data_IF_373858573044
#
_entry.id   IF_373858573044
#
_cell.length_a   1.000
_cell.length_b   1.000
_cell.length_c   1.000
_cell.angle_alpha   90.00
_cell.angle_beta   90.00
_cell.angle_gamma   90.00
#
_symmetry.space_group_name_H-M   'P 1'
#
loop_
_entity.id
_entity.type
_entity.pdbx_description
1 polymer ?
#
# COMPACT_ATOMS: atom_id res chain seq x y z
N UNK A 1 14.57 -17.56 10.85
CA UNK A 1 14.08 -17.57 9.63
C UNK A 1 15.23 -16.72 8.54
N UNK A 2 16.28 -17.58 8.21
CA UNK A 2 17.08 -17.19 7.85
C UNK A 2 17.83 -18.04 5.78
N UNK A 3 17.12 -18.83 6.27
CA UNK A 3 17.31 -20.33 5.22
C UNK A 3 16.64 -19.78 3.77
N UNK A 4 17.65 -19.76 2.79
CA UNK A 4 16.98 -19.56 1.65
C UNK A 4 16.52 -20.76 1.14
N UNK A 5 16.39 -21.76 1.80
CA UNK A 5 15.96 -23.09 1.09
C UNK A 5 14.26 -22.91 0.97
N UNK A 6 13.85 -21.70 1.93
CA UNK A 6 12.53 -21.41 2.23
C UNK A 6 12.06 -21.37 0.74
N UNK A 7 12.71 -20.01 -0.11
CA UNK A 7 12.49 -19.17 -1.59
C UNK A 7 12.63 -20.02 -2.58
N UNK A 8 13.15 -21.36 -2.49
CA UNK A 8 13.69 -21.86 -3.89
C UNK A 8 15.22 -21.79 -3.69
N UNK A 9 15.94 -21.46 -2.88
CA UNK A 9 17.23 -21.03 -3.00
C UNK A 9 18.23 -21.87 -2.12
N UNK A 10 19.56 -22.41 -2.95
CA UNK A 10 20.48 -23.12 -2.54
C UNK A 10 21.72 -22.37 -2.41
N UNK A 11 22.22 -21.94 -1.08
CA UNK A 11 23.45 -21.75 -0.99
C UNK A 11 25.03 -22.70 -1.40
N UNK A 12 25.30 -22.40 -2.19
CA UNK A 12 26.92 -23.42 -2.43
C UNK A 12 28.17 -22.26 -2.43
N UNK A 13 29.06 -22.96 -0.97
CA UNK A 13 29.88 -22.29 -0.24
C UNK A 13 30.84 -22.18 -1.54
N UNK A 14 32.03 -21.08 -1.14
CA UNK A 14 33.00 -20.89 -2.16
C UNK A 14 33.97 -22.22 -1.82
N UNK A 15 34.54 -22.75 -3.45
CA UNK A 15 34.97 -24.09 -3.54
C UNK A 15 36.29 -23.33 -4.46
N UNK A 16 37.65 -23.52 -4.17
CA UNK A 16 39.14 -22.85 -4.49
C UNK A 16 38.74 -21.76 -4.86
N UNK A 17 38.90 -21.16 -6.83
CA UNK A 17 38.83 -19.88 -7.04
C UNK A 17 37.49 -19.73 -7.19
N UNK A 18 36.32 -20.31 -7.05
CA UNK A 18 35.24 -20.07 -7.47
C UNK A 18 34.20 -19.26 -6.48
N UNK A 19 33.79 -17.98 -6.32
CA UNK A 19 33.44 -17.66 -5.33
C UNK A 19 32.18 -18.26 -4.50
N UNK A 20 31.50 -17.69 -3.60
CA UNK A 20 30.05 -18.30 -3.38
C UNK A 20 28.92 -18.02 -3.90
N UNK A 21 28.17 -18.97 -4.75
CA UNK A 21 26.58 -18.52 -5.19
C UNK A 21 25.38 -19.13 -4.75
N UNK A 22 24.49 -18.08 -5.28
CA UNK A 22 23.13 -19.25 -4.80
C UNK A 22 22.68 -19.46 -6.76
N UNK A 23 21.67 -21.22 -6.31
CA UNK A 23 21.41 -21.45 -7.34
C UNK A 23 19.99 -21.40 -7.15
N UNK A 24 18.67 -21.42 -8.25
CA UNK A 24 17.43 -22.08 -8.02
C UNK A 24 17.31 -23.71 -7.42
N UNK A 25 16.91 -23.95 -6.76
CA UNK A 25 16.33 -25.65 -6.30
C UNK A 25 15.56 -26.17 -7.06
N UNK A 26 15.41 -27.48 -7.29
CA UNK A 26 14.68 -27.92 -8.19
C UNK A 26 13.55 -28.42 -7.17
N UNK A 27 13.46 -28.32 -6.08
CA UNK A 27 12.20 -28.09 -5.20
C UNK A 27 11.51 -26.82 -4.87
N UNK A 28 10.08 -27.56 -4.55
CA UNK A 28 8.83 -26.29 -5.19
C UNK A 28 9.28 -25.42 -3.69
N UNK A 29 9.17 -24.09 -4.27
CA UNK A 29 9.14 -23.19 -3.03
C UNK A 29 8.15 -23.20 -1.86
N UNK A 30 8.29 -23.27 -0.01
CA UNK A 30 7.14 -22.54 0.03
C UNK A 30 7.16 -21.41 0.25
N UNK A 31 7.38 -20.50 0.00
CA UNK A 31 7.48 -19.29 -0.17
C UNK A 31 8.10 -18.37 -1.05
N UNK A 32 7.86 -17.22 -1.61
CA UNK A 32 7.87 -16.78 -2.51
C UNK A 32 9.22 -15.64 -2.69
N UNK A 33 10.56 -15.65 -3.39
CA UNK A 33 11.20 -15.16 -2.79
C UNK A 33 11.18 -13.54 -2.67
N UNK A 34 10.05 -12.52 -2.92
CA UNK A 34 10.00 -11.39 -2.43
C UNK A 34 9.48 -11.67 -0.98
N UNK A 35 8.35 -12.36 -0.85
CA UNK A 35 8.32 -12.72 0.74
C UNK A 35 9.23 -12.61 1.53
N UNK A 36 10.45 -13.66 1.43
CA UNK A 36 11.20 -14.20 1.91
C UNK A 36 12.32 -13.24 2.38
N UNK A 37 12.71 -12.41 1.13
CA UNK A 37 13.56 -11.18 1.17
C UNK A 37 12.40 -9.78 2.15
N UNK A 38 11.42 -9.93 1.97
CA UNK A 38 10.42 -8.35 3.36
C UNK A 38 10.62 -9.10 4.34
N UNK A 39 11.04 -10.43 4.69
CA UNK A 39 10.92 -11.34 5.93
C UNK A 39 12.80 -10.60 6.71
N UNK A 40 13.65 -10.96 5.64
CA UNK A 40 15.01 -10.41 5.92
C UNK A 40 15.50 -9.21 6.28
N UNK A 41 14.33 -8.62 5.40
CA UNK A 41 14.65 -6.87 6.16
C UNK A 41 14.23 -6.55 7.44
N UNK A 42 13.36 -7.04 7.47
CA UNK A 42 12.59 -6.65 8.82
C UNK A 42 13.54 -7.67 10.34
N UNK A 43 13.78 -8.78 9.90
CA UNK A 43 15.21 -9.41 10.76
C UNK A 43 16.71 -8.48 10.67
N UNK A 44 16.81 -8.22 9.81
CA UNK A 44 18.24 -7.33 9.60
C UNK A 44 18.06 -6.04 10.16
N UNK A 45 16.45 -5.14 11.19
CA UNK A 45 16.57 -4.32 11.17
C UNK A 45 16.66 -2.84 9.94
N UNK A 46 16.68 -3.35 8.90
CA UNK A 46 16.65 -2.30 7.34
C UNK A 46 15.52 -2.00 7.49
N UNK A 47 14.54 -3.14 7.67
CA UNK A 47 13.02 -2.31 8.49
C UNK A 47 13.05 -2.16 9.52
N UNK A 48 13.55 -1.65 9.96
CA UNK A 48 12.31 -1.47 11.67
C UNK A 48 10.67 -1.58 10.96
N UNK A 49 10.33 -2.28 10.92
CA UNK A 49 8.99 -2.21 10.24
C UNK A 49 8.13 -0.86 10.98
N UNK A 50 7.83 -0.09 10.49
CA UNK A 50 6.97 0.30 10.87
C UNK A 50 5.99 0.40 11.69
N UNK A 51 6.12 -0.62 12.54
CA UNK A 51 5.18 -0.66 14.00
C UNK A 51 4.62 0.65 14.35
N UNK A 52 3.48 1.51 13.99
CA UNK A 52 3.18 2.73 14.66
C UNK A 52 3.21 2.32 16.13
N UNK A 53 4.00 2.19 16.85
CA UNK A 53 4.67 2.13 18.15
C UNK A 53 4.83 0.89 18.74
N UNK A 54 6.21 0.99 18.45
CA UNK A 54 6.99 -0.25 19.37
C UNK A 54 6.41 -0.52 20.54
N UNK A 55 6.36 -1.81 20.85
CA UNK A 55 5.43 -2.54 21.74
C UNK A 55 4.91 -1.74 22.62
N UNK A 56 3.30 -1.33 22.37
CA UNK A 56 3.04 -0.44 23.13
C UNK A 56 2.18 -1.55 23.71
N UNK A 57 2.82 -1.73 24.77
CA UNK A 57 1.56 -2.36 26.14
C UNK A 57 0.31 -1.46 26.28
N UNK A 58 -0.95 -2.09 25.11
CA UNK A 58 -1.88 -1.50 25.32
C UNK A 58 -2.42 -0.96 26.28
N UNK A 59 -2.12 0.50 26.79
CA UNK A 59 -3.16 0.87 27.91
C UNK A 59 -3.86 2.20 27.66
N UNK A 60 -4.77 2.42 27.73
CA UNK A 60 -6.15 3.41 27.33
C UNK A 60 -5.77 4.46 27.83
N UNK A 61 -5.04 3.98 28.89
CA UNK A 61 -4.44 6.01 29.53
C UNK A 61 -3.58 6.43 28.38
N UNK A 62 -2.60 5.48 27.12
CA UNK A 62 -1.83 6.30 26.74
C UNK A 62 -2.17 6.50 24.95
N UNK A 63 -3.09 6.65 24.92
CA UNK A 63 -3.46 6.43 22.71
C UNK A 63 -1.97 6.63 22.32
N UNK A 64 -1.55 8.53 22.47
CA UNK A 64 -0.71 9.08 21.70
C UNK A 64 0.66 8.79 22.20
N UNK A 65 0.97 7.36 23.18
CA UNK A 65 2.80 7.02 23.50
C UNK A 65 3.21 6.78 22.02
N UNK A 66 4.34 7.61 21.88
CA UNK A 66 5.31 7.16 20.92
C UNK A 66 5.30 7.80 19.71
N UNK A 67 4.09 8.71 19.55
CA UNK A 67 3.56 9.74 18.86
C UNK A 67 4.04 11.30 19.01
N UNK A 68 4.25 11.48 20.30
CA UNK A 68 4.10 12.94 21.01
C UNK A 68 5.71 13.03 21.32
N UNK A 69 6.07 13.97 20.65
CA UNK A 69 7.35 15.25 20.68
C UNK A 69 7.27 15.85 21.81
N UNK A 70 8.92 15.58 22.92
CA UNK A 70 8.95 16.38 23.89
C UNK A 70 9.34 17.86 23.26
N UNK A 71 8.22 19.02 23.61
CA UNK A 71 8.81 20.54 23.40
C UNK A 71 9.92 21.08 23.95
N UNK A 72 10.86 20.52 24.94
CA UNK A 72 11.59 21.30 25.08
C UNK A 72 12.76 20.42 24.64
N UNK A 73 13.27 19.22 24.21
CA UNK A 73 14.31 18.37 24.05
C UNK A 73 14.00 17.71 22.56
N UNK A 74 12.81 18.00 21.88
CA UNK A 74 12.96 17.30 20.77
C UNK A 74 12.74 15.42 21.09
N UNK A 75 12.90 14.52 21.66
CA UNK A 75 13.16 13.56 21.76
C UNK A 75 11.73 12.78 22.24
N UNK A 76 11.06 11.34 22.01
CA UNK A 76 10.00 11.10 21.90
C UNK A 76 9.30 10.96 23.70
N UNK A 77 7.97 11.55 23.80
CA UNK A 77 7.34 11.03 25.49
C UNK A 77 7.36 9.52 25.55
N UNK A 78 6.79 9.55 26.22
CA UNK A 78 6.56 7.75 27.39
C UNK A 78 5.25 8.27 28.10
N UNK A 79 4.82 6.75 28.76
CA UNK A 79 3.30 7.48 28.98
C UNK A 79 3.87 6.66 30.45
N UNK A 80 3.73 7.06 31.56
CA UNK A 80 3.58 6.26 33.00
C UNK A 80 2.27 6.42 34.03
N UNK A 81 2.00 5.85 34.91
CA UNK A 81 1.47 5.60 36.30
C UNK A 81 2.55 6.41 37.37
N UNK A 82 1.59 7.17 38.28
CA UNK A 82 2.29 6.89 39.21
C UNK A 82 1.09 7.06 40.63
N UNK A 83 1.34 5.95 41.27
CA UNK A 83 0.71 5.49 42.75
C UNK A 83 0.32 6.46 43.45
N UNK A 84 -0.52 7.39 43.73
CA UNK A 84 -0.58 8.68 44.72
C UNK A 84 -1.93 7.47 46.09
N UNK A 85 -1.62 7.73 47.27
CA UNK A 85 -2.51 7.39 48.47
C UNK A 85 -3.88 6.70 48.03
N UNK A 86 -4.53 7.42 46.92
CA UNK A 86 -5.99 6.46 47.13
C UNK A 86 -6.05 6.08 45.37
N UNK A 87 -5.38 7.01 44.52
CA UNK A 87 -5.42 6.77 43.03
C UNK A 87 -4.11 6.75 42.52
N UNK A 88 -4.51 5.97 40.90
CA UNK A 88 -3.15 6.17 40.16
C UNK A 88 -3.30 7.42 39.08
N UNK A 89 -2.63 8.23 39.13
CA UNK A 89 -2.24 9.41 37.97
C UNK A 89 -1.67 8.98 36.82
N UNK A 90 -2.00 8.89 35.66
CA UNK A 90 -0.95 9.10 34.29
C UNK A 90 -0.89 10.30 33.73
N UNK A 91 0.44 10.29 33.02
CA UNK A 91 0.72 11.11 32.53
C UNK A 91 1.80 11.06 31.05
N UNK A 92 2.01 11.80 30.41
CA UNK A 92 2.95 11.60 29.46
C UNK A 92 4.19 12.25 30.10
N UNK A 93 5.36 11.99 29.87
CA UNK A 93 6.64 12.50 30.21
C UNK A 93 8.03 12.04 29.39
N UNK A 94 8.69 13.05 29.08
CA UNK A 94 10.06 12.78 28.74
C UNK A 94 11.12 12.04 29.76
N UNK A 95 12.04 11.61 29.28
CA UNK A 95 13.40 11.21 30.05
C UNK A 95 13.45 12.40 31.20
N UNK A 96 14.57 11.05 32.45
CA UNK A 96 15.30 12.02 33.55
C UNK A 96 15.09 13.60 33.40
N UNK A 97 16.70 13.29 32.43
CA UNK A 97 17.25 14.50 32.09
C UNK A 97 16.12 15.79 31.76
N UNK A 98 15.32 15.72 30.91
CA UNK A 98 14.77 16.92 30.27
C UNK A 98 13.73 16.94 31.49
N UNK A 99 12.78 16.62 32.29
CA UNK A 99 12.07 16.18 33.31
C UNK A 99 10.64 17.32 32.83
N UNK A 100 10.25 17.07 31.44
CA UNK A 100 9.08 17.34 31.28
C UNK A 100 8.19 16.28 31.55
N UNK A 101 6.70 17.01 31.70
CA UNK A 101 5.37 16.25 32.37
C UNK A 101 4.09 16.60 32.06
N UNK A 102 3.35 16.27 31.20
CA UNK A 102 2.05 16.61 31.34
C UNK A 102 0.81 15.60 31.66
N UNK A 103 -0.55 15.87 32.18
CA UNK A 103 -1.62 15.22 32.85
C UNK A 103 -2.00 14.47 31.28
N UNK A 104 -2.41 12.93 31.67
CA UNK A 104 -2.31 12.17 30.24
C UNK A 104 -3.86 13.12 29.53
N UNK A 105 -4.76 12.50 30.75
CA UNK A 105 -6.44 13.31 30.40
C UNK A 105 -6.15 14.45 29.01
N UNK A 106 -5.59 15.57 29.88
CA UNK A 106 -5.12 16.90 29.39
C UNK A 106 -4.72 16.56 27.87
N UNK A 107 -4.20 16.15 27.65
CA UNK A 107 -3.18 15.69 26.29
C UNK A 107 -3.98 14.92 25.23
N UNK A 108 -4.84 14.04 25.55
CA UNK A 108 -5.54 13.55 24.87
C UNK A 108 -6.67 14.32 24.61
N UNK A 109 -7.49 14.93 25.37
CA UNK A 109 -8.53 15.91 25.29
C UNK A 109 -7.98 17.00 24.25
N UNK A 110 -7.10 17.61 24.55
CA UNK A 110 -6.31 18.64 23.63
C UNK A 110 -6.19 17.74 21.96
N UNK A 111 -5.73 16.78 22.15
CA UNK A 111 -5.36 16.07 20.73
C UNK A 111 -6.99 15.70 20.23
N UNK A 112 -8.33 15.69 20.74
CA UNK A 112 -9.78 14.89 20.34
C UNK A 112 -9.86 16.46 20.06
N UNK A 113 -9.89 17.01 20.64
CA UNK A 113 -10.31 18.91 20.38
C UNK A 113 -9.14 19.23 18.71
N UNK A 114 -8.18 19.11 18.52
CA UNK A 114 -7.47 19.15 17.53
C UNK A 114 -8.02 17.97 16.17
N UNK A 115 -8.63 16.84 16.65
CA UNK A 115 -9.14 16.24 15.48
C UNK A 115 -10.50 16.78 14.73
N UNK A 116 -11.28 17.78 15.69
CA UNK A 116 -12.40 18.04 15.32
C UNK A 116 -12.42 19.25 14.09
N UNK A 117 -11.04 19.73 14.43
CA UNK A 117 -10.56 20.99 13.17
C UNK A 117 -9.93 20.18 11.54
N UNK A 118 -10.07 18.83 11.66
CA UNK A 118 -10.29 17.88 10.50
C UNK A 118 -11.88 17.88 9.82
N UNK A 119 -12.60 17.79 11.02
CA UNK A 119 -14.13 17.52 10.30
C UNK A 119 -14.68 19.21 9.11
N UNK A 120 -15.03 18.43 8.26
CA UNK A 120 -15.45 19.31 7.39
C UNK A 120 -16.60 19.84 7.34
N UNK A 121 -17.61 20.38 6.65
CA UNK A 121 -18.85 20.50 6.62
C UNK A 121 -19.71 19.90 5.73
N UNK A 122 -20.79 19.39 6.01
CA UNK A 122 -21.44 18.46 5.23
C UNK A 122 -21.79 18.48 3.32
N UNK A 123 -21.66 20.16 3.23
CA UNK A 123 -21.75 20.34 1.35
C UNK A 123 -20.46 20.64 1.13
N UNK A 124 -19.52 21.25 1.99
CA UNK A 124 -18.25 20.69 1.47
C UNK A 124 -17.54 19.34 0.69
N UNK A 125 -18.22 18.17 1.45
CA UNK A 125 -18.20 16.42 1.05
C UNK A 125 -18.68 16.51 -0.49
N UNK A 126 -19.59 17.11 -0.66
CA UNK A 126 -20.38 16.74 -2.04
C UNK A 126 -18.96 17.65 -3.12
N UNK A 127 -18.92 18.38 -2.75
CA UNK A 127 -17.63 19.41 -3.81
C UNK A 127 -16.53 18.65 -3.93
N UNK A 128 -16.09 18.35 -2.77
CA UNK A 128 -14.88 17.53 -2.97
C UNK A 128 -14.87 16.42 -3.22
N UNK A 129 -16.54 15.44 -3.64
CA UNK A 129 -15.95 14.34 -4.03
C UNK A 129 -15.99 14.38 -5.43
N UNK A 130 -17.04 14.80 -5.83
CA UNK A 130 -17.47 15.56 -7.32
C UNK A 130 -15.58 16.22 -7.89
N UNK A 131 -15.02 16.97 -6.97
CA UNK A 131 -13.48 17.30 -7.48
C UNK A 131 -12.76 16.00 -7.54
N UNK A 132 -12.68 15.03 -6.86
CA UNK A 132 -11.20 14.21 -6.61
C UNK A 132 -12.32 12.84 -7.86
N UNK A 133 -13.37 13.24 -8.10
CA UNK A 133 -13.93 12.16 -9.51
C UNK A 133 -13.46 12.34 -10.58
N UNK A 134 -13.86 13.85 -10.74
CA UNK A 134 -13.28 14.60 -12.14
C UNK A 134 -11.85 14.27 -12.59
N UNK A 135 -10.98 14.87 -11.36
CA UNK A 135 -9.50 13.93 -11.37
C UNK A 135 -9.37 12.85 -11.28
N UNK A 136 -10.03 12.33 -10.78
CA UNK A 136 -9.64 10.85 -11.22
C UNK A 136 -9.92 10.08 -12.68
N UNK A 137 -11.13 10.71 -13.25
CA UNK A 137 -11.57 10.35 -14.56
C UNK A 137 -10.31 10.95 -15.30
N UNK A 138 -9.86 12.15 -15.03
CA UNK A 138 -9.10 12.56 -16.33
C UNK A 138 -7.97 12.09 -16.39
N UNK A 139 -7.53 11.24 -15.08
CA UNK A 139 -6.41 10.76 -15.05
C UNK A 139 -6.62 8.99 -15.96
N UNK A 140 -7.83 8.62 -15.60
CA UNK A 140 -8.48 6.92 -16.44
C UNK A 140 -8.97 7.32 -17.49
N UNK A 141 -8.91 8.57 -17.90
CA UNK A 141 -9.48 8.35 -18.87
C UNK A 141 -8.73 7.99 -20.38
N UNK A 142 -7.04 8.93 -19.97
CA UNK A 142 -5.92 8.38 -20.88
C UNK A 142 -5.81 6.81 -20.93
N UNK A 143 -6.11 6.09 -19.58
CA UNK A 143 -5.61 4.44 -19.56
C UNK A 143 -6.60 4.16 -20.36
N UNK A 144 -8.22 4.50 -20.40
CA UNK A 144 -9.22 3.56 -20.81
C UNK A 144 -9.06 3.87 -22.22
N UNK A 145 -8.65 5.35 -22.49
CA UNK A 145 -8.81 5.52 -24.25
C UNK A 145 -7.62 4.84 -24.95
N UNK A 146 -6.33 4.68 -24.07
CA UNK A 146 -5.37 3.24 -24.31
C UNK A 146 -6.00 2.12 -24.36
N UNK A 147 -6.76 1.64 -23.62
CA UNK A 147 -6.99 0.29 -23.91
C UNK A 147 -8.54 0.46 -24.89
N UNK A 148 -9.16 1.05 -25.41
CA UNK A 148 -9.62 1.05 -26.03
C UNK A 148 -8.99 0.90 -27.81
N UNK A 149 -8.15 1.65 -28.11
CA UNK A 149 -7.17 2.03 -28.56
C UNK A 149 -6.47 0.79 -29.02
N UNK A 150 -5.86 -0.21 -27.91
CA UNK A 150 -5.19 -1.29 -28.22
C UNK A 150 -5.92 -2.43 -28.21
N UNK A 151 -7.64 -2.36 -27.85
CA UNK A 151 -8.42 -3.46 -27.97
C UNK A 151 -9.03 -3.13 -29.51
N UNK A 152 -8.78 -2.23 -29.86
CA UNK A 152 -9.03 -2.11 -31.46
C UNK A 152 -8.04 -2.22 -32.78
N UNK A 153 -7.12 -2.35 -32.57
CA UNK A 153 -5.65 -2.86 -33.19
C UNK A 153 -6.14 -4.17 -32.89
N UNK A 154 -5.87 -5.12 -31.85
CA UNK A 154 -6.36 -6.53 -32.10
C UNK A 154 -7.56 -6.63 -32.95
N UNK A 155 -8.55 -6.15 -32.56
CA UNK A 155 -9.69 -6.43 -34.09
C UNK A 155 -9.32 -6.31 -35.37
N UNK A 156 -8.39 -5.13 -35.75
CA UNK A 156 -7.51 -4.94 -37.36
C UNK A 156 -6.96 -6.18 -37.54
N UNK A 157 -5.94 -6.73 -36.41
CA UNK A 157 -5.32 -7.73 -36.83
C UNK A 157 -5.93 -9.05 -36.86
N UNK A 158 -6.99 -9.61 -36.36
CA UNK A 158 -7.76 -10.38 -36.25
C UNK A 158 -8.61 -10.07 -37.55
N UNK A 159 -9.59 -9.70 -37.69
CA UNK A 159 -9.95 -9.22 -38.83
C UNK A 159 -9.24 -9.51 -40.58
N UNK A 160 -7.80 -8.88 -40.61
CA UNK A 160 -6.59 -9.23 -41.06
C UNK A 160 -6.40 -10.60 -41.43
N UNK A 161 -6.19 -11.31 -40.65
CA UNK A 161 -6.26 -12.59 -40.28
C UNK A 161 -7.33 -13.81 -40.89
N UNK A 162 -8.53 -13.43 -40.64
CA UNK A 162 -9.85 -13.89 -41.25
C UNK A 162 -9.87 -13.90 -42.59
N UNK A 163 -9.40 -12.43 -43.46
CA UNK A 163 -9.52 -11.90 -44.74
C UNK A 163 -8.55 -12.94 -45.33
N UNK A 164 -6.96 -13.22 -44.76
CA UNK A 164 -6.32 -13.81 -44.97
C UNK A 164 -6.90 -15.34 -45.24
N UNK A 165 -7.34 -15.62 -44.42
CA UNK A 165 -7.91 -17.61 -44.35
C UNK A 165 -9.02 -17.40 -45.33
N UNK A 166 -9.98 -16.41 -45.73
CA UNK A 166 -10.87 -16.53 -46.77
C UNK A 166 -10.18 -16.54 -47.95
N UNK A 167 -9.12 -15.50 -48.41
CA UNK A 167 -8.49 -16.02 -49.23
C UNK A 167 -7.38 -16.86 -49.66
N UNK A 168 -7.28 -17.09 -48.72
CA UNK A 168 -6.00 -18.60 -48.88
C UNK A 168 -7.39 -20.21 -49.12
N UNK A 169 -8.56 -20.05 -48.38
CA UNK A 169 -9.66 -20.96 -48.96
C UNK A 169 -10.31 -21.16 -50.21
N UNK A 170 -10.30 -19.70 -51.30
CA UNK A 170 -10.81 -18.88 -52.22
C UNK A 170 -9.23 -19.42 -52.90
N UNK A 171 -8.05 -20.30 -52.77
CA UNK A 171 -7.17 -20.34 -53.57
C UNK A 171 -6.41 -18.83 -54.47
N UNK A 172 -6.59 -17.94 -53.75
CA UNK A 172 -5.79 -16.52 -53.93
C UNK A 172 -4.86 -16.31 -53.23
N UNK A 173 -4.40 -16.97 -52.24
CA UNK A 173 -3.17 -16.62 -51.38
C UNK A 173 -2.57 -18.56 -51.26
N UNK A 174 -1.26 -18.40 -51.34
CA UNK A 174 -0.40 -19.67 -51.61
C UNK A 174 -0.28 -20.04 -49.65
N UNK A 175 0.39 -20.96 -49.53
CA UNK A 175 0.40 -21.52 -48.07
C UNK A 175 1.50 -21.17 -47.31
N UNK A 176 2.57 -20.36 -47.91
CA UNK A 176 3.61 -19.91 -47.11
C UNK A 176 3.51 -18.51 -47.29
N UNK A 177 2.50 -17.47 -47.70
CA UNK A 177 1.90 -16.08 -47.36
C UNK A 177 1.13 -16.14 -46.00
N UNK A 178 0.44 -17.07 -46.04
CA UNK A 178 -0.65 -17.48 -45.48
C UNK A 178 -0.34 -17.44 -44.06
N UNK A 179 1.13 -18.64 -43.99
CA UNK A 179 1.85 -18.99 -42.65
C UNK A 179 2.52 -17.41 -42.41
N UNK A 180 2.81 -16.85 -42.83
CA UNK A 180 3.74 -15.46 -42.66
C UNK A 180 2.36 -14.61 -42.18
N UNK A 181 1.33 -14.45 -42.77
CA UNK A 181 0.46 -13.33 -42.49
C UNK A 181 -0.43 -13.70 -40.87
N UNK A 182 -0.37 -14.99 -40.82
CA UNK A 182 -0.68 -16.03 -39.62
C UNK A 182 0.04 -15.69 -38.44
N UNK A 183 1.76 -16.10 -38.61
CA UNK A 183 2.56 -15.79 -37.66
C UNK A 183 2.76 -14.41 -37.21
N UNK A 184 2.71 -13.53 -38.22
CA UNK A 184 3.02 -12.30 -37.82
C UNK A 184 2.03 -11.46 -37.07
N UNK A 185 1.02 -11.91 -37.65
CA UNK A 185 -0.80 -11.23 -37.01
C UNK A 185 -0.91 -12.03 -35.84
N UNK A 186 -0.56 -13.45 -35.53
CA UNK A 186 -0.45 -13.66 -34.25
C UNK A 186 0.88 -13.30 -33.09
N UNK A 187 1.85 -13.03 -33.81
CA UNK A 187 2.37 -12.52 -32.30
C UNK A 187 2.54 -10.83 -32.29
N UNK A 188 1.82 -10.15 -33.12
CA UNK A 188 1.48 -8.87 -32.83
C UNK A 188 0.40 -8.88 -31.65
N UNK A 189 -0.83 -9.45 -32.14
CA UNK A 189 -1.82 -10.18 -31.29
C UNK A 189 -1.44 -10.51 -30.10
N UNK A 190 -0.34 -11.42 -29.71
CA UNK A 190 0.20 -12.11 -28.77
C UNK A 190 0.65 -10.64 -27.29
N UNK A 191 1.62 -9.71 -28.32
CA UNK A 191 2.42 -8.68 -27.72
C UNK A 191 1.08 -7.59 -27.18
N UNK A 192 0.04 -7.39 -28.11
CA UNK A 192 -1.36 -6.20 -27.62
C UNK A 192 -2.12 -6.79 -26.86
N UNK A 193 -1.90 -8.26 -26.26
CA UNK A 193 -2.54 -8.90 -25.44
C UNK A 193 -2.14 -9.08 -24.03
N UNK A 194 -0.68 -9.01 -24.25
CA UNK A 194 0.62 -8.67 -22.84
C UNK A 194 0.55 -7.09 -22.41
N UNK A 195 0.35 -5.77 -23.38
CA UNK A 195 -0.02 -4.52 -23.02
C UNK A 195 -1.54 -3.96 -22.40
N UNK A 196 -1.93 -5.08 -23.42
CA UNK A 196 -3.92 -4.71 -22.61
C UNK A 196 -3.73 -5.43 -21.20
N UNK A 197 -2.93 -6.82 -20.59
CA UNK A 197 -3.10 -7.31 -19.46
C UNK A 197 -1.58 -6.52 -18.44
N UNK A 198 -1.16 -5.60 -18.60
CA UNK A 198 -0.55 -4.92 -18.30
C UNK A 198 -1.59 -3.69 -17.65
N UNK A 199 -1.95 -2.92 -18.65
CA UNK A 199 -2.75 -1.85 -18.35
C UNK A 199 -3.79 -2.31 -17.64
N UNK A 200 -4.61 -3.49 -17.33
CA UNK A 200 -5.82 -3.96 -16.90
C UNK A 200 -5.25 -4.24 -15.53
N UNK A 201 -3.88 -4.52 -15.39
CA UNK A 201 -3.40 -5.05 -13.84
C UNK A 201 -3.13 -3.48 -13.25
N UNK A 202 -2.97 -2.62 -14.04
CA UNK A 202 -2.76 -1.60 -13.51
C UNK A 202 -4.17 -0.96 -12.91
N UNK A 203 -5.25 -0.85 -13.85
CA UNK A 203 -6.64 -0.46 -13.68
C UNK A 203 -7.29 -1.33 -12.80
N UNK A 204 -6.77 -2.42 -12.15
CA UNK A 204 -7.55 -3.38 -11.01
C UNK A 204 -8.88 -2.25 -10.12
N UNK A 205 -10.15 -2.43 -10.82
CA UNK A 205 -11.50 -1.09 -10.59
C UNK A 205 -11.77 -1.55 -9.21
N UNK A 206 -10.77 -0.86 -8.53
CA UNK A 206 -11.33 -0.72 -7.23
C UNK A 206 -12.27 0.43 -7.43
N UNK A 207 -13.72 0.22 -6.75
CA UNK A 207 -14.83 0.68 -6.69
C UNK A 207 -14.37 2.30 -6.06
N UNK A 208 -13.78 3.10 -6.67
CA UNK A 208 -13.13 4.47 -5.93
C UNK A 208 -14.09 5.18 -5.71
N UNK A 209 -15.51 5.45 -6.07
CA UNK A 209 -16.78 5.90 -5.33
C UNK A 209 -17.21 5.27 -4.19
N UNK A 210 -16.90 3.97 -4.03
CA UNK A 210 -17.59 3.66 -2.93
C UNK A 210 -16.34 3.73 -1.53
N UNK A 211 -14.97 4.08 -2.34
CA UNK A 211 -13.77 4.29 -1.23
C UNK A 211 -13.71 5.81 -1.15
N UNK A 212 -13.60 6.57 -1.90
CA UNK A 212 -13.97 7.93 -1.72
C UNK A 212 -15.23 8.21 -0.84
N UNK A 213 -16.28 8.02 -0.90
CA UNK A 213 -17.48 7.92 0.02
C UNK A 213 -16.83 7.33 1.65
N UNK A 214 -16.50 6.39 1.49
CA UNK A 214 -15.82 5.67 2.97
C UNK A 214 -14.80 6.17 3.69
N UNK A 215 -14.16 6.67 2.22
CA UNK A 215 -12.82 7.70 3.10
C UNK A 215 -13.41 9.47 3.44
N UNK A 216 -14.01 9.86 2.65
CA UNK A 216 -15.51 10.79 3.30
C UNK A 216 -16.22 10.83 4.17
N UNK A 217 -16.93 10.10 4.11
CA UNK A 217 -17.23 9.17 6.00
C UNK A 217 -16.20 9.32 7.09
N UNK A 218 -15.49 8.71 6.95
CA UNK A 218 -14.71 8.32 7.84
C UNK A 218 -13.98 9.90 8.38
N UNK A 219 -13.43 10.78 7.04
CA UNK A 219 -12.93 12.12 7.58
C UNK A 219 -14.01 12.89 8.59
N UNK A 220 -15.42 12.87 8.07
CA UNK A 220 -16.33 13.75 8.37
C UNK A 220 -16.89 13.66 9.33
N UNK A 221 -16.16 12.25 10.52
CA UNK A 221 -16.44 12.05 11.63
C UNK A 221 -15.38 11.56 12.35
N UNK A 222 -14.27 12.06 11.70
CA UNK A 222 -12.98 11.44 12.66
C UNK A 222 -12.99 11.65 14.70
N UNK A 223 -13.25 12.85 14.79
CA UNK A 223 -13.49 13.32 16.13
C UNK A 223 -14.50 11.66 16.74
N UNK A 224 -15.31 11.43 16.12
CA UNK A 224 -16.96 10.96 16.94
C UNK A 224 -15.76 8.95 16.84
N UNK A 225 -15.06 8.74 15.81
CA UNK A 225 -14.88 7.47 15.43
C UNK A 225 -13.37 7.61 16.26
N UNK A 226 -12.66 8.47 16.50
CA UNK A 226 -11.57 8.27 17.27
C UNK A 226 -12.06 8.09 18.70
N UNK A 227 -12.92 8.65 19.09
CA UNK A 227 -13.78 8.80 20.86
C UNK A 227 -14.04 7.32 20.95
N UNK A 228 -14.94 6.55 20.28
CA UNK A 228 -15.64 5.63 20.25
C UNK A 228 -14.50 4.29 19.99
N UNK A 229 -13.57 4.43 19.30
CA UNK A 229 -12.35 3.43 18.79
C UNK A 229 -11.92 2.91 19.90
N UNK A 230 -11.04 1.74 19.57
CA UNK A 230 -10.48 0.71 20.71
C UNK A 230 -9.02 1.85 20.95
N UNK A 231 -8.02 1.17 21.50
CA UNK A 231 -6.66 1.51 21.28
C UNK A 231 -6.40 1.76 19.87
N UNK A 232 -6.03 0.32 19.44
CA UNK A 232 -5.68 0.44 17.79
C UNK A 232 -6.50 1.16 16.66
N UNK A 233 -7.72 1.14 16.52
CA UNK A 233 -8.19 2.12 15.64
C UNK A 233 -7.93 4.26 16.34
N UNK A 234 -7.91 4.23 17.37
CA UNK A 234 -7.16 5.47 17.69
C UNK A 234 -5.70 5.64 17.36
N UNK A 235 -5.28 4.36 17.80
CA UNK A 235 -3.33 4.70 16.81
C UNK A 235 -3.24 4.93 15.58
N UNK A 236 -4.09 4.28 14.80
CA UNK A 236 -4.12 4.28 13.38
C UNK A 236 -4.47 5.56 13.12
N UNK A 237 -5.82 6.11 13.72
CA UNK A 237 -6.27 7.54 13.33
C UNK A 237 -5.20 8.18 13.35
N UNK A 238 -4.31 8.61 14.51
CA UNK A 238 -3.54 9.25 14.99
C UNK A 238 -2.07 9.29 14.30
N UNK A 239 -2.04 7.90 13.67
CA UNK A 239 -0.63 7.54 12.49
C UNK A 239 -0.80 8.04 11.33
N UNK A 240 -2.11 7.87 11.31
CA UNK A 240 -2.31 8.33 9.65
C UNK A 240 -2.52 9.60 9.37
N UNK A 241 -2.54 10.56 10.11
CA UNK A 241 -3.05 12.03 10.26
C UNK A 241 -1.21 12.47 10.72
N UNK A 242 -0.60 11.68 11.30
CA UNK A 242 0.53 12.74 11.54
C UNK A 242 1.68 11.40 11.65
N UNK A 243 1.98 11.10 10.35
CA UNK A 243 2.90 9.55 9.92
C UNK A 243 4.52 10.15 10.06
N UNK A 244 4.56 11.42 10.28
CA UNK A 244 6.01 11.62 10.53
C UNK A 244 6.13 12.18 12.48
N UNK A 245 6.83 12.11 12.99
CA UNK A 245 6.83 13.10 14.11
C UNK A 245 7.44 14.33 13.66
N UNK A 246 6.72 15.33 13.50
CA UNK A 246 7.17 16.73 14.10
C UNK A 246 7.32 17.36 15.20
#
# INVERSE_FOLDING_TARGET
>A
MRNTVYCGKIYIGQYKQEEAYYIKGKHEPLISEALFYKVQDVLDGNKKGERPGGKVLLNEHFPLRGLLTCPRCGGNLTGSGSKGHSKIYYYYHCTKKCSFRSKSDIVNDLFEKELTKFEFNPPLKDVLKKLLLNNYKSFTGGIDEKRKSVSKQIDVINERVSKARDLYLSDKLDEDDYREIKSSGKLETDKLEEELGCLVSETKTYDIQTRLDHALNAISSISKRYKQGDMETKRMIASSIYPKKT
#
